data_IF_437026950176
#
_entry.id   IF_437026950176
#
_cell.length_a   1.000
_cell.length_b   1.000
_cell.length_c   1.000
_cell.angle_alpha   90.00
_cell.angle_beta   90.00
_cell.angle_gamma   90.00
#
_symmetry.space_group_name_H-M   'P 1'
#
loop_
_entity.id
_entity.type
_entity.pdbx_description
1 polymer ?
#
# COMPACT_ATOMS: atom_id res chain seq x y z
N UNK A 1 -27.67 14.73 -35.16
CA UNK A 1 -26.80 13.75 -34.96
C UNK A 1 -26.37 13.04 -33.58
N UNK A 2 -27.16 12.43 -32.45
CA UNK A 2 -26.81 12.14 -31.32
C UNK A 2 -27.53 10.46 -31.37
N UNK A 3 -26.59 9.67 -30.90
CA UNK A 3 -26.37 8.00 -31.03
C UNK A 3 -25.25 7.35 -31.53
N UNK A 4 -23.97 7.51 -30.85
CA UNK A 4 -23.42 5.87 -31.34
C UNK A 4 -24.29 5.16 -31.68
N UNK A 5 -24.49 4.44 -32.73
CA UNK A 5 -24.80 3.35 -33.16
C UNK A 5 -26.36 2.79 -32.43
N UNK A 6 -27.03 3.10 -32.82
CA UNK A 6 -28.43 2.10 -32.63
C UNK A 6 -29.21 2.88 -31.12
N UNK A 7 -28.38 3.94 -30.21
CA UNK A 7 -29.24 4.43 -28.98
C UNK A 7 -30.49 5.57 -28.89
N UNK A 8 -31.33 5.93 -29.27
CA UNK A 8 -32.42 6.10 -29.54
C UNK A 8 -32.74 7.43 -28.33
N UNK A 9 -32.68 6.83 -27.17
CA UNK A 9 -33.03 7.70 -26.15
C UNK A 9 -31.74 8.08 -24.88
N UNK A 10 -31.58 9.53 -24.35
CA UNK A 10 -30.85 9.84 -23.79
C UNK A 10 -31.06 9.17 -22.29
N UNK A 11 -31.93 8.60 -21.91
CA UNK A 11 -31.84 7.29 -21.02
C UNK A 11 -31.06 6.12 -21.48
N UNK A 12 -30.87 5.95 -22.03
CA UNK A 12 -30.24 4.62 -22.85
C UNK A 12 -28.50 4.96 -22.69
N UNK A 13 -28.19 6.17 -23.10
CA UNK A 13 -27.02 6.27 -23.43
C UNK A 13 -26.42 6.79 -21.93
N UNK A 14 -27.25 7.32 -20.63
CA UNK A 14 -26.62 7.42 -19.17
C UNK A 14 -26.96 5.81 -18.66
N UNK A 15 -27.77 4.91 -18.90
CA UNK A 15 -27.80 3.64 -18.61
C UNK A 15 -26.44 3.06 -19.15
N UNK A 16 -26.10 3.13 -19.96
CA UNK A 16 -24.54 2.59 -20.64
C UNK A 16 -23.49 3.44 -20.05
N UNK A 17 -23.67 4.44 -19.84
CA UNK A 17 -22.31 5.33 -19.42
C UNK A 17 -22.00 4.82 -18.04
N UNK A 18 -22.94 5.03 -17.11
CA UNK A 18 -23.38 4.47 -15.93
C UNK A 18 -22.94 2.95 -15.37
N UNK A 19 -23.13 1.89 -16.62
CA UNK A 19 -22.72 0.49 -16.67
C UNK A 19 -21.61 0.45 -16.63
N UNK A 20 -20.84 1.11 -17.89
CA UNK A 20 -20.14 1.37 -18.30
C UNK A 20 -18.57 1.71 -17.36
N UNK A 21 -19.40 2.70 -16.11
CA UNK A 21 -18.76 3.26 -14.76
C UNK A 21 -18.63 2.11 -13.71
N UNK A 22 -19.67 1.44 -14.09
CA UNK A 22 -19.88 0.56 -12.87
C UNK A 22 -18.99 -0.56 -13.28
N UNK A 23 -18.44 -0.95 -14.14
CA UNK A 23 -17.96 -2.09 -14.88
C UNK A 23 -16.24 -2.03 -15.16
N UNK A 24 -15.77 -0.45 -15.41
CA UNK A 24 -14.86 0.13 -15.41
C UNK A 24 -14.59 0.30 -14.18
N UNK A 25 -14.84 0.64 -13.16
CA UNK A 25 -14.49 0.78 -11.41
C UNK A 25 -13.93 -0.55 -11.26
N UNK A 26 -12.52 -0.79 -11.07
CA UNK A 26 -12.03 -2.03 -10.55
C UNK A 26 -12.90 -2.94 -9.81
N UNK A 27 -13.36 -4.17 -10.03
CA UNK A 27 -14.02 -4.95 -9.40
C UNK A 27 -13.28 -4.68 -7.85
N UNK A 28 -13.97 -4.25 -7.00
CA UNK A 28 -13.94 -3.95 -5.84
C UNK A 28 -12.57 -4.75 -5.38
N UNK A 29 -11.78 -4.90 -5.04
CA UNK A 29 -10.39 -5.37 -5.11
C UNK A 29 -10.95 -6.46 -3.89
N UNK A 30 -11.71 -7.49 -3.52
CA UNK A 30 -12.06 -7.90 -2.52
C UNK A 30 -11.08 -8.29 -1.73
N UNK A 31 -10.53 -7.70 -0.74
CA UNK A 31 -9.59 -7.62 0.07
C UNK A 31 -9.66 -9.12 0.42
N UNK A 32 -8.41 -10.12 0.69
CA UNK A 32 -8.20 -11.22 0.98
C UNK A 32 -8.74 -10.98 2.29
N UNK A 33 -9.12 -11.94 2.89
CA UNK A 33 -8.92 -11.92 4.41
C UNK A 33 -8.37 -12.79 5.19
N UNK A 34 -7.17 -12.74 5.87
CA UNK A 34 -6.52 -13.33 6.29
C UNK A 34 -6.58 -13.41 8.14
N UNK A 35 -7.04 -15.05 8.69
CA UNK A 35 -6.99 -15.53 9.81
C UNK A 35 -5.77 -15.14 10.66
N UNK A 36 -5.64 -14.48 11.96
CA UNK A 36 -4.55 -14.46 12.97
C UNK A 36 -4.85 -14.72 14.17
N UNK A 37 -3.99 -15.92 14.44
CA UNK A 37 -4.59 -16.18 16.18
C UNK A 37 -3.32 -15.27 16.78
N UNK A 38 -4.06 -14.23 17.79
CA UNK A 38 -3.11 -13.57 18.74
C UNK A 38 -2.95 -13.58 19.90
N UNK A 39 -2.72 -14.99 19.74
CA UNK A 39 -2.35 -15.48 21.52
C UNK A 39 -3.23 -14.96 22.62
N UNK A 40 -3.12 -15.48 23.43
CA UNK A 40 -4.39 -14.91 24.61
C UNK A 40 -3.81 -13.28 25.33
N UNK A 41 -2.37 -13.05 25.42
CA UNK A 41 -2.04 -11.56 25.92
C UNK A 41 -2.68 -10.60 24.84
N UNK A 42 -2.20 -10.63 23.44
CA UNK A 42 -2.30 -9.85 22.32
C UNK A 42 -3.90 -9.61 22.84
N UNK A 43 -5.05 -11.02 22.65
CA UNK A 43 -6.28 -10.75 22.64
C UNK A 43 -7.26 -9.73 23.82
N UNK A 44 -6.33 -9.79 24.80
CA UNK A 44 -7.19 -9.10 26.19
C UNK A 44 -6.99 -7.52 25.85
N UNK A 45 -5.54 -7.62 25.27
CA UNK A 45 -5.12 -6.22 24.72
C UNK A 45 -5.99 -5.41 23.70
N UNK A 46 -6.35 -5.84 22.80
CA UNK A 46 -6.79 -5.78 21.72
C UNK A 46 -8.59 -5.43 22.24
N UNK A 47 -9.00 -6.43 22.90
CA UNK A 47 -10.21 -6.14 23.50
C UNK A 47 -10.46 -4.65 24.05
N UNK A 48 -9.49 -4.54 25.28
CA UNK A 48 -9.49 -3.77 26.24
C UNK A 48 -9.55 -2.59 24.91
N UNK A 49 -8.73 -1.82 24.55
CA UNK A 49 -8.18 -1.34 23.88
C UNK A 49 -9.76 -0.88 22.84
N UNK A 50 -10.23 -1.91 21.53
CA UNK A 50 -11.08 -1.20 21.38
C UNK A 50 -12.47 -1.08 22.21
N UNK A 51 -12.68 -1.35 23.63
CA UNK A 51 -13.75 -0.61 24.42
C UNK A 51 -13.22 0.51 24.96
N UNK A 52 -11.86 1.14 25.20
CA UNK A 52 -11.65 2.20 25.47
C UNK A 52 -12.03 3.59 24.27
N UNK A 53 -11.39 2.66 23.34
CA UNK A 53 -11.38 3.94 22.01
C UNK A 53 -12.88 4.15 21.54
N UNK A 54 -13.94 2.88 21.13
CA UNK A 54 -14.96 2.87 20.27
C UNK A 54 -14.49 2.01 18.87
N UNK A 55 -13.06 1.43 18.66
CA UNK A 55 -12.91 1.13 17.53
C UNK A 55 -13.17 -0.44 17.53
N UNK A 56 -13.48 -0.82 15.61
CA UNK A 56 -13.71 -2.14 15.78
C UNK A 56 -12.05 -3.38 15.81
N UNK A 57 -11.90 -4.19 15.98
CA UNK A 57 -10.83 -4.91 16.42
C UNK A 57 -9.85 -4.74 14.45
N UNK A 58 -10.47 -4.85 13.64
CA UNK A 58 -10.43 -5.27 12.21
C UNK A 58 -9.41 -3.54 11.86
N UNK A 59 -10.41 -2.73 12.45
CA UNK A 59 -9.93 -1.03 11.63
C UNK A 59 -8.33 -0.95 12.31
N UNK A 60 -8.27 -1.59 13.92
CA UNK A 60 -6.67 -1.69 14.58
C UNK A 60 -5.99 -2.27 14.10
N UNK A 61 -6.28 -3.26 14.11
CA UNK A 61 -5.12 -4.68 13.31
C UNK A 61 -4.68 -4.17 11.64
N UNK A 62 -5.61 -3.09 11.08
CA UNK A 62 -5.19 -3.07 9.99
C UNK A 62 -4.73 -1.40 9.77
N UNK A 63 -4.49 -0.54 10.93
CA UNK A 63 -3.54 0.17 11.47
C UNK A 63 -2.50 0.12 11.62
N UNK A 64 -2.56 -0.65 12.34
CA UNK A 64 -1.31 -1.57 12.89
C UNK A 64 -0.28 -2.06 12.48
N UNK A 65 -0.90 -2.99 11.47
CA UNK A 65 -0.15 -3.86 10.36
C UNK A 65 0.31 -2.68 9.16
N UNK A 66 -0.36 -1.78 9.19
CA UNK A 66 0.12 -1.10 7.88
C UNK A 66 1.34 0.02 8.55
N UNK A 67 1.15 0.30 9.51
CA UNK A 67 1.97 1.05 10.74
C UNK A 67 3.48 0.33 10.83
N UNK A 68 3.44 -0.92 11.20
CA UNK A 68 4.31 -2.12 10.94
C UNK A 68 5.30 -2.16 9.76
N UNK A 69 4.80 -2.25 8.56
CA UNK A 69 4.90 -2.25 7.70
C UNK A 69 6.00 -1.52 7.27
N UNK A 70 5.16 -0.17 7.40
CA UNK A 70 6.19 1.52 6.89
C UNK A 70 7.32 1.98 7.95
N UNK A 71 7.17 1.07 9.25
CA UNK A 71 8.54 1.12 10.00
C UNK A 71 9.83 0.20 9.50
N UNK A 72 9.65 -1.23 8.97
CA UNK A 72 10.14 -2.07 8.43
C UNK A 72 10.86 -1.35 7.06
N UNK A 73 10.04 -0.90 5.93
CA UNK A 73 9.75 0.01 4.73
C UNK A 73 11.33 1.13 5.01
N UNK A 74 10.69 1.95 5.75
CA UNK A 74 11.56 2.92 6.05
C UNK A 74 12.51 2.59 6.75
N UNK A 75 12.79 1.43 7.69
CA UNK A 75 13.97 1.16 8.19
C UNK A 75 15.40 0.26 7.27
N UNK A 76 14.62 -0.09 6.16
CA UNK A 76 15.02 -0.71 4.98
C UNK A 76 16.20 0.22 3.86
N UNK A 77 15.08 1.11 3.66
CA UNK A 77 15.68 2.45 3.00
C UNK A 77 16.59 2.76 3.42
N UNK A 78 16.39 3.13 4.97
CA UNK A 78 17.46 4.37 5.52
C UNK A 78 18.91 2.96 5.16
N UNK A 79 19.32 1.74 5.50
CA UNK A 79 19.67 1.01 5.89
C UNK A 79 20.53 1.20 4.60
N UNK A 80 19.54 0.50 3.49
CA UNK A 80 19.78 0.57 1.72
C UNK A 80 21.00 1.56 0.92
N UNK A 81 19.98 2.90 1.67
CA UNK A 81 20.53 4.30 1.07
C UNK A 81 22.00 4.71 1.95
N UNK A 82 22.20 4.09 3.06
CA UNK A 82 23.30 4.40 4.18
C UNK A 82 24.54 3.18 3.53
N UNK A 83 24.32 1.67 2.81
CA UNK A 83 24.66 0.90 2.51
C UNK A 83 25.19 1.64 1.14
N UNK A 84 24.56 2.16 0.25
CA UNK A 84 25.00 3.02 -0.94
C UNK A 84 25.59 3.88 -0.84
N UNK A 85 25.69 4.94 -0.18
CA UNK A 85 26.57 5.83 0.47
C UNK A 85 28.20 5.15 0.54
N UNK A 86 27.84 4.15 1.70
CA UNK A 86 29.63 3.68 1.90
C UNK A 86 30.27 3.02 0.59
N UNK A 87 29.37 2.61 -0.44
CA UNK A 87 29.86 1.93 -1.36
C UNK A 87 30.43 3.03 -2.41
N UNK A 88 29.56 4.49 -2.42
CA UNK A 88 29.94 4.72 -3.33
C UNK A 88 31.17 5.91 -2.75
N UNK A 89 31.59 6.09 -1.54
CA UNK A 89 32.65 6.74 -1.16
C UNK A 89 33.46 5.43 -1.42
N UNK A 90 33.55 4.75 -1.00
CA UNK A 90 34.68 3.30 -1.10
C UNK A 90 34.85 3.57 -2.94
N UNK A 91 34.12 3.49 -3.45
CA UNK A 91 34.34 3.61 -5.31
C UNK A 91 34.94 4.73 -5.66
N UNK A 92 34.58 5.72 -4.93
CA UNK A 92 35.38 7.30 -5.20
C UNK A 92 36.83 7.33 -4.87
N UNK A 93 37.13 6.77 -3.56
CA UNK A 93 38.78 6.24 -3.22
C UNK A 93 39.19 5.74 -4.16
N UNK A 94 38.57 4.39 -4.39
CA UNK A 94 39.61 3.72 -5.70
C UNK A 94 39.84 3.84 -6.76
N UNK A 95 38.79 5.03 -6.98
CA UNK A 95 39.14 5.27 -8.38
C UNK A 95 40.31 6.48 -8.26
N UNK A 96 39.96 7.61 -7.21
CA UNK A 96 41.13 8.92 -6.98
C UNK A 96 42.58 8.07 -6.44
N UNK A 97 42.87 6.46 -6.25
CA UNK A 97 43.52 5.94 -5.97
C UNK A 97 44.09 5.03 -7.25
N UNK A 98 43.69 5.21 -8.22
CA UNK A 98 43.93 5.04 -9.70
C UNK A 98 44.53 5.62 -10.90
N UNK A 99 43.63 7.17 -10.87
CA UNK A 99 43.93 8.08 -11.46
C UNK A 99 45.60 8.86 -10.65
N UNK A 100 46.18 8.25 -9.57
CA UNK A 100 47.63 8.63 -8.96
C UNK A 100 48.59 7.72 -9.16
N UNK A 101 48.77 6.44 -9.87
CA UNK A 101 49.73 6.24 -10.10
C UNK A 101 50.49 6.70 -11.50
N UNK A 102 51.36 7.25 -11.69
CA UNK A 102 51.93 7.12 -13.08
C UNK A 102 52.34 6.22 -13.51
#
# INVERSE_FOLDING_TARGET
MVGLDGMRNRSDVIRLAVRQLIEAAPSRTVGGTISIDLGMDLTDKIEMFCNIHGDSPDQVTRAALRTHMKAQMVASDDLQTVLEERHQQLAHRLRQREDHTP
#
